data_IF_472555377530
#
_entry.id   IF_472555377530
#
_cell.length_a   1.000
_cell.length_b   1.000
_cell.length_c   1.000
_cell.angle_alpha   90.00
_cell.angle_beta   90.00
_cell.angle_gamma   90.00
#
_symmetry.space_group_name_H-M   'P 1'
#
loop_
_entity.id
_entity.type
_entity.pdbx_description
1 polymer ?
#
# COMPACT_ATOMS: atom_id res chain seq x y z
N UNK A 1 -56.69 14.73 17.67
CA UNK A 1 -56.25 13.79 17.73
C UNK A 1 -56.39 13.72 15.35
N UNK A 2 -54.97 13.95 15.00
CA UNK A 2 -54.85 14.21 13.81
C UNK A 2 -54.10 13.13 13.42
N UNK A 3 -54.25 11.76 12.55
CA UNK A 3 -53.08 10.97 12.40
C UNK A 3 -52.76 11.18 10.60
N UNK A 4 -51.02 11.65 10.75
CA UNK A 4 -50.14 11.75 9.32
C UNK A 4 -50.00 10.56 8.98
N UNK A 5 -50.48 10.43 7.73
CA UNK A 5 -50.28 9.31 6.94
C UNK A 5 -49.02 9.51 6.36
N UNK A 6 -47.91 8.60 6.23
CA UNK A 6 -46.24 9.16 5.29
C UNK A 6 -46.63 7.80 3.83
N UNK A 7 -46.18 8.59 2.95
CA UNK A 7 -46.43 7.68 1.81
C UNK A 7 -45.33 7.18 1.76
N UNK A 8 -44.72 6.13 2.30
CA UNK A 8 -43.69 4.84 2.01
C UNK A 8 -44.24 4.17 0.44
N UNK A 9 -44.11 4.80 -0.58
CA UNK A 9 -43.95 3.65 -1.77
C UNK A 9 -42.34 3.94 -2.16
N UNK A 10 -41.98 2.19 -1.73
CA UNK A 10 -40.81 1.92 -2.68
C UNK A 10 -40.92 1.60 -4.33
N UNK A 11 -40.01 2.36 -5.47
CA UNK A 11 -39.96 2.00 -6.19
C UNK A 11 -39.56 1.03 -6.04
N UNK A 12 -40.17 -0.22 -6.99
CA UNK A 12 -39.59 -1.80 -7.40
C UNK A 12 -38.33 -0.87 -9.12
N UNK A 13 -37.44 -1.07 -8.90
CA UNK A 13 -36.35 -1.12 -10.08
C UNK A 13 -36.17 -2.45 -10.85
N UNK A 14 -36.71 -2.24 -11.90
CA UNK A 14 -36.38 -3.63 -12.23
C UNK A 14 -35.17 -4.31 -12.82
N UNK A 15 -35.46 -5.65 -12.48
CA UNK A 15 -34.18 -6.80 -12.49
C UNK A 15 -34.09 -6.82 -14.46
N UNK A 16 -32.94 -6.33 -14.57
CA UNK A 16 -32.58 -6.95 -16.45
C UNK A 16 -31.85 -7.91 -16.07
N UNK A 17 -32.40 -9.10 -16.43
CA UNK A 17 -31.38 -9.91 -16.93
C UNK A 17 -30.99 -9.82 -18.11
N UNK A 18 -29.37 -9.91 -17.77
CA UNK A 18 -29.13 -9.94 -19.61
C UNK A 18 -28.52 -11.28 -19.56
N UNK A 19 -28.75 -11.70 -21.11
CA UNK A 19 -28.25 -13.13 -21.30
C UNK A 19 -26.69 -13.49 -21.55
N UNK A 20 -26.09 -13.97 -20.60
CA UNK A 20 -24.84 -14.42 -21.09
C UNK A 20 -24.33 -15.69 -21.67
N UNK A 21 -23.71 -14.63 -22.82
CA UNK A 21 -23.46 -15.43 -23.88
C UNK A 21 -21.80 -16.20 -23.94
N UNK A 22 -21.72 -17.33 -23.27
CA UNK A 22 -20.38 -17.75 -23.34
C UNK A 22 -20.38 -18.12 -24.38
N UNK A 23 -18.96 -17.49 -25.01
CA UNK A 23 -17.97 -18.25 -26.30
C UNK A 23 -16.90 -18.55 -26.05
N UNK A 24 -17.08 -20.11 -25.89
CA UNK A 24 -15.62 -20.89 -25.50
C UNK A 24 -14.94 -21.18 -26.88
N UNK A 25 -13.86 -20.29 -27.53
CA UNK A 25 -13.12 -20.79 -28.12
C UNK A 25 -11.44 -21.37 -27.56
N UNK A 26 -11.65 -22.73 -27.73
CA UNK A 26 -10.16 -23.44 -27.68
C UNK A 26 -9.39 -23.34 -28.87
N UNK A 27 -8.37 -23.13 -28.95
CA UNK A 27 -7.76 -22.99 -30.00
C UNK A 27 -6.06 -23.98 -28.93
N UNK A 28 -6.37 -25.23 -29.36
CA UNK A 28 -5.19 -25.79 -29.30
C UNK A 28 -4.23 -25.75 -30.19
N UNK A 29 -2.61 -26.22 -29.12
CA UNK A 29 -1.89 -27.20 -30.39
C UNK A 29 -0.24 -26.15 -30.35
N UNK A 30 0.50 -26.24 -29.46
CA UNK A 30 1.93 -25.81 -29.68
C UNK A 30 3.15 -26.03 -29.28
N UNK A 31 3.33 -27.70 -28.82
CA UNK A 31 4.25 -27.93 -27.93
C UNK A 31 5.36 -27.81 -29.33
N UNK A 32 6.41 -27.26 -28.77
CA UNK A 32 7.69 -26.49 -29.23
C UNK A 32 8.65 -27.08 -28.51
N UNK A 33 9.11 -28.19 -28.43
CA UNK A 33 10.43 -28.54 -27.88
C UNK A 33 11.48 -27.34 -28.06
N UNK A 34 12.43 -26.18 -27.74
CA UNK A 34 13.28 -25.51 -27.93
C UNK A 34 14.21 -25.81 -26.54
N UNK A 35 15.45 -26.98 -26.91
CA UNK A 35 15.97 -27.22 -26.37
C UNK A 35 17.45 -26.05 -26.19
N UNK A 36 17.51 -25.92 -25.15
CA UNK A 36 18.49 -24.62 -24.71
C UNK A 36 20.07 -24.56 -25.02
N UNK A 37 20.60 -24.24 -25.60
CA UNK A 37 22.34 -25.06 -25.94
C UNK A 37 22.88 -24.15 -24.61
N UNK A 38 24.12 -25.61 -24.22
CA UNK A 38 24.79 -26.03 -23.05
C UNK A 38 25.78 -24.26 -23.13
N UNK A 39 25.78 -23.74 -21.51
CA UNK A 39 26.78 -22.60 -21.48
C UNK A 39 27.50 -22.69 -21.07
N UNK A 40 28.94 -22.20 -21.84
CA UNK A 40 29.78 -22.24 -22.42
C UNK A 40 30.89 -21.84 -20.92
N UNK A 41 31.78 -22.50 -20.40
CA UNK A 41 32.59 -22.25 -19.17
C UNK A 41 33.78 -21.57 -19.55
N UNK A 42 33.62 -20.59 -18.27
CA UNK A 42 34.54 -19.49 -18.53
C UNK A 42 34.40 -17.83 -18.59
N UNK A 43 35.01 -16.92 -17.80
CA UNK A 43 36.14 -16.95 -17.11
C UNK A 43 36.07 -16.69 -15.11
N UNK A 44 37.40 -17.25 -15.06
CA UNK A 44 37.58 -16.78 -14.04
C UNK A 44 37.37 -15.50 -13.05
N UNK A 45 37.34 -16.30 -11.46
CA UNK A 45 37.50 -15.88 -10.41
C UNK A 45 38.51 -14.46 -10.06
N UNK A 46 37.88 -13.33 -10.08
CA UNK A 46 38.49 -12.48 -9.49
C UNK A 46 38.81 -12.45 -8.32
N UNK A 47 39.88 -12.08 -8.19
CA UNK A 47 40.63 -11.40 -6.17
C UNK A 47 39.53 -11.04 -5.69
N UNK A 48 38.70 -11.13 -4.42
CA UNK A 48 38.33 -10.26 -3.80
C UNK A 48 39.55 -9.85 -3.14
N UNK A 49 39.73 -8.49 -2.99
CA UNK A 49 40.32 -7.56 -2.15
C UNK A 49 39.74 -7.70 -0.35
N UNK A 50 40.13 -7.65 0.36
CA UNK A 50 39.74 -7.70 1.63
C UNK A 50 39.10 -6.23 1.91
N UNK A 51 38.05 -6.44 2.11
CA UNK A 51 36.59 -5.63 2.47
C UNK A 51 37.03 -4.71 3.64
N UNK A 52 37.71 -3.46 3.69
CA UNK A 52 38.20 -2.73 4.76
C UNK A 52 36.68 -2.41 5.24
N UNK A 53 37.29 -2.00 7.04
CA UNK A 53 36.20 -1.81 8.00
C UNK A 53 35.38 -1.10 7.44
N UNK A 54 33.86 -1.65 7.21
CA UNK A 54 32.71 -1.23 6.78
C UNK A 54 32.49 -0.19 8.35
N UNK A 55 32.29 1.21 7.84
CA UNK A 55 32.08 2.29 8.66
C UNK A 55 30.74 1.74 9.24
N UNK A 56 30.86 1.56 10.46
CA UNK A 56 29.50 1.21 11.55
C UNK A 56 28.44 2.47 10.77
N UNK A 57 27.32 1.34 9.99
CA UNK A 57 26.16 2.07 9.54
C UNK A 57 25.99 3.19 10.64
N UNK A 58 25.68 4.50 10.20
CA UNK A 58 25.11 5.42 11.04
C UNK A 58 23.87 5.19 11.83
N UNK A 59 23.73 5.29 13.19
CA UNK A 59 22.87 4.46 14.44
C UNK A 59 21.19 5.10 14.03
N UNK A 60 20.74 5.00 13.28
CA UNK A 60 19.39 5.06 12.83
C UNK A 60 18.69 5.10 14.38
N UNK A 61 18.65 6.14 15.09
CA UNK A 61 17.47 6.02 15.82
C UNK A 61 16.28 5.38 15.57
N UNK A 62 15.92 4.75 16.54
CA UNK A 62 14.49 4.01 15.63
C UNK A 62 13.24 5.28 15.67
N UNK A 63 12.89 4.86 14.12
CA UNK A 63 12.08 5.76 13.43
C UNK A 63 10.65 5.00 14.60
N UNK A 64 9.85 6.11 15.52
CA UNK A 64 8.70 5.66 16.04
C UNK A 64 7.55 5.98 15.11
N UNK A 65 7.23 4.91 14.02
CA UNK A 65 6.26 4.70 12.81
C UNK A 65 5.40 5.25 13.55
N UNK A 66 4.49 4.74 14.53
CA UNK A 66 2.82 5.52 15.26
C UNK A 66 3.50 6.71 15.48
N UNK A 67 4.39 7.27 16.14
CA UNK A 67 4.59 8.84 16.04
C UNK A 67 4.24 9.42 14.69
N UNK A 68 4.67 9.44 13.32
CA UNK A 68 4.59 9.51 12.61
C UNK A 68 3.01 10.29 12.05
N UNK A 69 2.14 9.33 12.49
CA UNK A 69 0.28 9.61 11.98
C UNK A 69 0.42 10.90 13.38
N UNK A 70 -0.16 12.17 12.51
CA UNK A 70 -0.84 13.13 13.30
C UNK A 70 -2.09 12.93 14.22
N UNK A 71 -2.63 12.93 15.60
CA UNK A 71 -3.71 12.45 15.89
C UNK A 71 -4.71 12.84 15.35
N UNK A 72 -4.66 14.28 14.84
CA UNK A 72 -5.90 15.38 14.46
C UNK A 72 -6.57 14.53 13.26
N UNK A 73 -5.32 14.31 12.30
CA UNK A 73 -5.73 13.61 10.91
C UNK A 73 -6.25 12.44 11.17
N UNK A 74 -5.40 11.53 11.88
CA UNK A 74 -5.63 10.10 12.02
C UNK A 74 -7.01 9.88 12.75
N UNK A 75 -7.60 10.63 13.19
CA UNK A 75 -9.00 10.85 14.40
C UNK A 75 -9.94 11.31 12.90
N UNK A 76 -9.79 11.85 12.01
CA UNK A 76 -10.67 12.11 10.78
C UNK A 76 -10.30 11.14 9.71
N UNK A 77 -9.60 10.24 10.13
CA UNK A 77 -9.65 8.84 8.86
C UNK A 77 -10.35 7.45 9.56
N UNK A 78 -9.77 7.86 10.97
CA UNK A 78 -10.00 6.52 11.78
C UNK A 78 -10.96 7.09 13.41
N UNK A 79 -12.07 7.59 13.37
CA UNK A 79 -12.87 7.99 14.61
C UNK A 79 -12.43 7.23 15.63
N UNK A 80 -12.27 7.38 16.78
CA UNK A 80 -11.94 6.40 18.07
C UNK A 80 -10.95 5.24 18.04
N UNK A 81 -9.65 5.88 17.78
CA UNK A 81 -9.00 4.85 17.41
C UNK A 81 -7.76 4.51 18.62
N UNK A 82 -7.26 3.56 18.62
CA UNK A 82 -6.29 2.78 19.87
C UNK A 82 -4.77 3.50 20.07
N UNK A 83 -4.92 4.59 18.60
CA UNK A 83 -3.22 5.04 18.83
C UNK A 83 -2.38 4.57 18.14
N UNK A 84 -2.86 2.88 17.38
CA UNK A 84 -1.61 2.15 16.69
C UNK A 84 -0.88 1.41 18.09
N UNK A 85 -0.44 0.60 17.14
CA UNK A 85 0.79 -0.20 17.47
C UNK A 85 1.75 -0.67 17.12
N UNK A 86 3.02 -0.55 17.23
CA UNK A 86 4.17 -0.45 16.33
C UNK A 86 4.77 -2.34 16.38
N UNK A 87 5.28 -2.43 14.95
CA UNK A 87 5.90 -3.76 14.89
C UNK A 87 7.12 -4.05 13.92
N UNK A 88 8.07 -4.19 14.00
CA UNK A 88 8.99 -3.74 13.78
C UNK A 88 9.97 -4.73 12.75
N UNK A 89 10.83 -4.52 12.03
CA UNK A 89 11.69 -4.98 11.01
C UNK A 89 10.98 -6.44 10.30
N UNK A 90 10.33 -6.20 9.41
CA UNK A 90 9.82 -7.59 8.64
C UNK A 90 10.59 -7.90 6.93
N UNK A 91 11.54 -6.63 6.92
CA UNK A 91 12.05 -6.35 5.17
C UNK A 91 12.88 -8.11 5.09
N UNK A 92 12.84 -8.26 4.15
CA UNK A 92 13.43 -9.56 3.21
C UNK A 92 14.37 -8.99 2.61
N UNK A 93 14.44 -7.25 2.34
CA UNK A 93 15.29 -7.11 1.53
C UNK A 93 16.53 -6.73 2.36
N UNK A 94 18.07 -6.86 2.02
CA UNK A 94 19.05 -6.47 2.87
C UNK A 94 19.07 -4.90 2.87
N UNK A 95 19.69 -4.15 3.08
CA UNK A 95 19.69 -3.11 3.68
C UNK A 95 18.03 -2.14 3.48
N UNK A 96 16.96 -2.50 3.60
CA UNK A 96 15.88 -2.20 3.66
C UNK A 96 15.30 -2.34 5.12
N UNK A 97 15.19 -1.39 5.69
CA UNK A 97 14.39 -1.38 7.05
C UNK A 97 12.61 -0.97 6.63
N UNK A 98 11.73 -2.00 7.38
CA UNK A 98 10.69 -2.06 7.36
C UNK A 98 9.77 -1.97 8.58
N UNK A 99 9.03 -0.80 8.54
CA UNK A 99 8.26 -0.42 10.22
C UNK A 99 7.13 -0.67 9.91
N UNK A 100 6.06 -1.44 10.57
CA UNK A 100 4.58 -1.22 10.66
C UNK A 100 4.06 -0.96 11.63
N UNK A 101 3.24 0.30 11.87
CA UNK A 101 1.85 0.55 12.78
C UNK A 101 0.71 -0.03 12.50
N UNK A 102 -0.02 -0.54 13.10
CA UNK A 102 -1.27 -0.81 12.91
C UNK A 102 -2.26 -0.03 14.09
N UNK A 103 -3.27 0.71 13.53
CA UNK A 103 -4.26 1.31 14.02
C UNK A 103 -5.60 0.61 13.79
N UNK A 104 -6.25 0.56 15.23
CA UNK A 104 -7.51 0.02 15.08
C UNK A 104 -8.82 1.00 15.87
N UNK A 105 -9.59 0.76 15.07
CA UNK A 105 -10.97 1.30 16.27
C UNK A 105 -12.44 0.12 16.10
N UNK A 106 -12.83 -0.33 16.75
CA UNK A 106 -13.58 -1.00 17.58
C UNK A 106 -15.27 -0.58 17.38
N UNK A 107 -16.12 -0.61 16.49
CA UNK A 107 -17.40 0.33 16.51
C UNK A 107 -18.54 -0.86 16.69
N UNK A 108 -19.32 -1.59 17.53
CA UNK A 108 -20.28 -2.96 17.60
C UNK A 108 -19.25 -3.96 17.03
N UNK A 109 -19.64 -4.83 16.15
CA UNK A 109 -19.01 -6.03 15.49
C UNK A 109 -17.93 -5.54 14.61
N UNK A 110 -17.84 -4.18 13.99
CA UNK A 110 -17.25 -3.81 13.10
C UNK A 110 -15.67 -3.18 13.54
N UNK A 111 -14.43 -3.93 12.94
CA UNK A 111 -13.38 -3.42 13.11
C UNK A 111 -12.68 -2.39 12.07
N UNK A 112 -12.34 -1.34 12.37
CA UNK A 112 -11.70 -0.68 11.58
C UNK A 112 -10.39 -0.53 11.41
N UNK A 113 -9.44 -0.84 10.43
CA UNK A 113 -7.85 -0.81 9.98
C UNK A 113 -7.16 0.00 9.49
N UNK A 114 -6.13 0.57 9.85
CA UNK A 114 -5.45 1.51 9.47
C UNK A 114 -4.19 1.01 9.57
N UNK A 115 -3.24 0.17 8.71
CA UNK A 115 -2.04 0.14 8.89
C UNK A 115 -0.86 1.26 7.80
N UNK A 116 -0.43 1.45 8.62
CA UNK A 116 0.73 2.28 7.55
C UNK A 116 2.03 1.64 7.91
N UNK A 117 2.94 1.27 6.72
CA UNK A 117 4.38 0.67 6.42
C UNK A 117 5.04 1.74 5.84
N UNK A 118 6.49 1.57 6.57
CA UNK A 118 7.56 2.68 6.11
C UNK A 118 8.91 1.70 5.68
N UNK A 119 9.03 1.70 4.27
CA UNK A 119 10.36 0.91 3.92
C UNK A 119 11.20 2.25 3.88
N UNK A 120 12.06 1.96 4.43
CA UNK A 120 13.35 2.93 4.31
C UNK A 120 14.86 2.29 3.91
N UNK A 121 14.88 2.41 2.59
CA UNK A 121 16.56 2.20 1.72
C UNK A 121 17.48 3.05 2.11
N UNK A 122 18.93 1.48 2.97
CA UNK A 122 20.08 2.16 3.31
C UNK A 122 20.82 3.32 1.88
N UNK A 123 20.33 3.08 0.79
CA UNK A 123 21.10 3.40 -0.89
C UNK A 123 20.02 3.90 -1.43
N UNK A 124 20.57 4.76 -2.28
CA UNK A 124 19.48 5.27 -3.63
C UNK A 124 19.13 3.75 -4.73
N UNK A 125 20.06 2.92 -4.51
CA UNK A 125 20.13 2.11 -5.38
C UNK A 125 19.22 0.88 -4.90
N UNK A 126 18.90 0.81 -4.10
CA UNK A 126 17.92 -0.18 -3.06
C UNK A 126 16.43 0.88 -2.95
N UNK A 127 16.75 2.15 -3.00
CA UNK A 127 15.51 2.84 -2.96
C UNK A 127 15.06 2.65 -4.29
N UNK A 128 15.70 2.61 -5.68
CA UNK A 128 14.81 2.33 -6.88
C UNK A 128 14.35 1.16 -7.17
N UNK A 129 14.75 -0.20 -6.49
CA UNK A 129 13.94 -1.47 -6.34
C UNK A 129 12.45 -1.44 -5.49
N UNK A 130 12.45 -0.87 -4.45
CA UNK A 130 11.29 -0.21 -3.55
C UNK A 130 10.44 0.36 -4.25
N UNK A 131 11.01 1.27 -5.17
CA UNK A 131 10.00 2.53 -5.22
C UNK A 131 8.78 2.09 -5.95
N UNK A 132 7.85 2.63 -5.99
CA UNK A 132 6.51 2.18 -6.24
C UNK A 132 6.65 3.00 -7.77
N UNK A 133 6.38 1.47 -9.04
CA UNK A 133 6.81 1.73 -10.39
C UNK A 133 5.40 2.00 -11.08
N UNK A 134 5.38 3.14 -12.06
CA UNK A 134 4.46 3.53 -12.68
C UNK A 134 3.38 2.61 -13.21
N UNK A 135 4.13 1.55 -13.71
CA UNK A 135 3.12 0.62 -14.54
C UNK A 135 2.31 -0.12 -14.05
N UNK A 136 2.44 -0.05 -12.40
CA UNK A 136 1.04 -0.60 -11.14
C UNK A 136 0.14 0.08 -10.67
N UNK A 137 0.22 1.48 -11.61
CA UNK A 137 -0.80 2.23 -11.15
C UNK A 137 -1.11 3.62 -12.37
N UNK A 138 -2.58 3.46 -12.85
CA UNK A 138 -2.85 4.10 -13.55
C UNK A 138 -2.91 5.93 -13.55
N UNK A 139 -1.99 6.67 -14.11
CA UNK A 139 -2.07 8.19 -13.87
C UNK A 139 -3.19 8.87 -13.47
N UNK A 140 -4.30 8.37 -13.42
CA UNK A 140 -5.76 9.02 -12.96
C UNK A 140 -5.44 8.81 -11.61
N UNK A 141 -4.80 8.16 -11.16
CA UNK A 141 -4.84 7.25 -9.82
C UNK A 141 -3.80 8.53 -8.97
N UNK A 142 -2.82 9.46 -9.34
CA UNK A 142 -1.85 9.88 -8.88
C UNK A 142 -2.13 11.03 -8.14
N UNK A 143 -1.65 10.89 -6.65
CA UNK A 143 -1.97 11.93 -5.44
C UNK A 143 -0.47 12.88 -5.51
N UNK A 144 -0.79 14.03 -4.83
CA UNK A 144 0.02 15.25 -4.53
C UNK A 144 0.80 14.50 -2.60
N UNK A 145 1.27 13.41 -3.21
CA UNK A 145 1.87 13.17 -1.44
C UNK A 145 3.67 13.20 -1.75
N UNK A 146 4.00 13.28 -1.11
CA UNK A 146 5.82 13.49 -1.38
C UNK A 146 6.35 13.57 -2.21
N UNK A 147 7.42 12.61 -3.22
CA UNK A 147 8.09 13.12 -3.97
C UNK A 147 7.41 12.47 -5.79
N UNK A 148 6.23 11.71 -4.71
CA UNK A 148 5.30 10.66 -5.59
C UNK A 148 4.22 9.69 -5.06
N UNK A 149 3.49 9.74 -5.04
CA UNK A 149 1.86 9.17 -4.78
C UNK A 149 0.98 8.92 -5.45
N UNK A 150 0.20 7.73 -5.56
CA UNK A 150 -0.78 6.94 -5.72
C UNK A 150 -1.95 6.33 -5.11
N UNK A 151 -3.04 6.77 -5.20
CA UNK A 151 -4.21 6.08 -4.41
C UNK A 151 -4.90 4.71 -4.77
N UNK A 152 -4.78 3.95 -4.53
CA UNK A 152 -5.40 2.77 -4.67
C UNK A 152 -7.40 2.08 -4.12
N UNK A 153 -8.09 2.04 -4.77
CA UNK A 153 -9.45 1.85 -4.13
C UNK A 153 -9.84 0.36 -4.19
N UNK A 154 -9.30 -0.53 -3.62
CA UNK A 154 -9.65 -2.11 -3.28
C UNK A 154 -11.27 -2.51 -3.78
N UNK A 155 -11.07 -4.04 -3.81
CA UNK A 155 -12.78 -4.12 -3.26
C UNK A 155 -13.26 -4.62 -1.97
N UNK A 156 -14.28 -4.19 -1.42
CA UNK A 156 -14.40 -4.38 -0.35
C UNK A 156 -14.30 -3.14 0.56
N UNK A 157 -14.97 -2.11 0.13
CA UNK A 157 -14.12 -1.00 0.74
C UNK A 157 -12.78 -0.45 1.12
N UNK A 158 -11.50 -0.90 0.65
CA UNK A 158 -10.18 -0.60 1.06
C UNK A 158 -9.79 0.89 0.21
N UNK A 159 -8.87 1.63 0.70
CA UNK A 159 -8.43 2.86 0.28
C UNK A 159 -6.88 2.17 0.61
N UNK A 160 -5.69 2.39 -0.59
CA UNK A 160 -4.42 2.26 -0.32
C UNK A 160 -3.65 3.85 -0.67
N UNK A 161 -3.12 3.74 0.04
CA UNK A 161 -1.92 5.16 -0.70
C UNK A 161 -0.66 4.73 -0.81
N UNK A 162 0.15 4.87 -1.47
CA UNK A 162 1.08 4.58 -1.71
C UNK A 162 2.11 5.46 -1.89
N UNK A 163 3.17 6.31 -1.64
CA UNK A 163 4.21 6.64 -1.97
C UNK A 163 5.86 7.25 -1.63
N UNK A 164 6.50 7.65 -2.02
CA UNK A 164 7.41 7.67 -1.99
C UNK A 164 7.84 9.36 -1.21
N UNK A 165 9.04 9.39 -0.39
CA UNK A 165 9.69 10.45 -0.25
C UNK A 165 11.01 10.16 0.38
N UNK A 166 12.04 11.00 -0.46
CA UNK A 166 13.33 10.66 -0.57
C UNK A 166 14.22 9.11 -0.42
N UNK A 167 14.63 8.58 0.66
CA UNK A 167 14.83 6.81 0.35
C UNK A 167 14.07 5.93 1.32
N UNK A 168 12.23 6.83 1.41
CA UNK A 168 11.63 6.06 2.40
C UNK A 168 10.61 5.96 1.13
N UNK A 169 9.80 4.68 1.16
CA UNK A 169 8.48 4.38 0.88
C UNK A 169 7.28 4.01 2.01
N UNK A 170 6.41 5.21 1.71
CA UNK A 170 5.17 4.76 2.49
C UNK A 170 3.89 4.19 2.03
N UNK A 171 3.29 2.83 2.79
CA UNK A 171 1.97 2.88 2.55
C UNK A 171 1.16 2.69 3.41
N UNK A 172 0.00 3.28 2.95
CA UNK A 172 -1.27 3.51 4.00
C UNK A 172 -2.64 3.17 3.52
N UNK A 173 -2.70 2.19 4.18
CA UNK A 173 -4.05 0.78 3.84
C UNK A 173 -5.09 1.54 5.02
N UNK A 174 -6.15 1.78 4.33
CA UNK A 174 -7.62 1.51 5.65
C UNK A 174 -8.68 0.22 4.90
N UNK A 175 -8.67 -0.57 5.91
CA UNK A 175 -10.04 -1.76 6.07
C UNK A 175 -11.29 -0.77 6.52
N UNK A 176 -11.89 -0.37 6.19
CA UNK A 176 -13.05 0.36 6.81
C UNK A 176 -14.31 0.29 6.18
N UNK A 177 -15.74 0.03 6.53
CA UNK A 177 -16.86 0.55 5.95
C UNK A 177 -17.00 1.69 5.32
N UNK A 178 -16.95 2.19 4.20
CA UNK A 178 -17.06 3.21 3.41
C UNK A 178 -15.40 4.03 3.28
N UNK A 179 -14.32 3.29 3.41
CA UNK A 179 -13.12 3.97 3.12
C UNK A 179 -13.04 4.48 2.16
N UNK A 180 -13.40 4.27 1.20
CA UNK A 180 -13.73 5.09 -0.27
C UNK A 180 -14.27 7.03 -0.34
N UNK A 181 -14.81 6.68 0.98
CA UNK A 181 -15.58 8.18 1.20
C UNK A 181 -14.68 8.79 2.15
N UNK A 182 -13.50 8.07 3.43
CA UNK A 182 -12.46 9.04 3.53
C UNK A 182 -11.21 9.18 2.66
N UNK A 183 -11.42 9.06 0.92
CA UNK A 183 -10.22 8.97 0.13
C UNK A 183 -9.29 10.42 0.68
N UNK A 184 -9.53 11.28 0.56
CA UNK A 184 -9.18 12.82 0.65
C UNK A 184 -8.34 12.49 2.08
N UNK A 185 -9.20 12.50 2.92
CA UNK A 185 -8.76 12.17 4.59
C UNK A 185 -7.23 11.34 4.33
N UNK A 186 -7.33 10.77 3.88
CA UNK A 186 -6.18 9.32 3.28
C UNK A 186 -5.07 10.16 3.20
N UNK A 187 -5.72 10.74 1.75
CA UNK A 187 -4.20 11.38 1.29
C UNK A 187 -3.96 12.81 1.96
N UNK A 188 -4.55 13.18 2.44
CA UNK A 188 -4.13 14.36 3.78
C UNK A 188 -3.52 13.65 4.81
N UNK A 189 -3.05 12.45 5.55
CA UNK A 189 -2.59 12.05 6.07
C UNK A 189 -1.49 11.47 5.82
N UNK A 190 -1.49 11.00 4.31
CA UNK A 190 -0.77 10.10 3.99
C UNK A 190 0.70 11.69 3.79
N UNK A 191 0.31 12.86 2.91
CA UNK A 191 1.11 13.79 3.06
C UNK A 191 1.66 14.20 4.36
N UNK A 192 0.89 14.16 5.54
CA UNK A 192 1.47 14.79 6.88
C UNK A 192 3.14 13.93 7.33
N UNK A 193 2.33 12.34 7.02
CA UNK A 193 3.25 11.71 7.17
C UNK A 193 4.70 11.39 6.28
N UNK A 194 4.82 11.94 5.02
CA UNK A 194 5.23 12.01 4.10
C UNK A 194 6.42 12.94 4.27
N UNK A 195 5.72 14.64 5.37
CA UNK A 195 6.52 15.62 5.38
C UNK A 195 7.47 15.42 6.71
N UNK A 196 6.85 14.49 7.22
CA UNK A 196 8.50 13.62 8.73
C UNK A 196 9.23 12.42 8.44
N UNK A 197 9.41 12.06 6.98
CA UNK A 197 10.07 11.52 5.96
C UNK A 197 10.92 11.99 6.22
#
# INVERSE_FOLDING_TARGET
MTLAIDPRRPRRGMLSILPIGLVVAVAAAGCGKTEPPAPAAGPQAVPSAPAGPAAAPPSTASLDVCGLLPPDQLASVIPGHDGGSASGDASLLAGVKSLQCNVTAARGNDVDLLTLVVSVASTDALMEQIRPSGSAFDDQDKVAVGDGGWIKRGAGDEVEIVASKGRSVLRLTLLAPGASARADAMVALAAAVAARL
#
